data_IF_074521375711
#
_entry.id   IF_074521375711
#
_cell.length_a   1.000
_cell.length_b   1.000
_cell.length_c   1.000
_cell.angle_alpha   90.00
_cell.angle_beta   90.00
_cell.angle_gamma   90.00
#
_symmetry.space_group_name_H-M   'P 1'
#
loop_
_entity.id
_entity.type
_entity.pdbx_description
1 polymer ?
#
# COMPACT_ATOMS: atom_id res chain seq x y z
N UNK A 1 1.79 -0.69 -8.47
CA UNK A 1 0.70 0.28 -7.67
C UNK A 1 1.09 0.04 -6.27
N UNK A 2 1.01 1.33 -5.31
CA UNK A 2 0.88 1.12 -3.90
C UNK A 2 -0.63 2.14 -3.35
N UNK A 3 -0.89 1.55 -2.48
CA UNK A 3 -2.58 2.40 -2.09
C UNK A 3 -2.36 2.41 -0.27
N UNK A 4 -2.96 3.04 0.33
CA UNK A 4 -3.35 3.23 1.32
C UNK A 4 -4.62 2.87 2.11
N UNK A 5 -4.88 1.74 3.25
CA UNK A 5 -6.66 1.41 3.34
C UNK A 5 -6.39 2.00 4.53
N UNK A 6 -7.30 2.59 5.08
CA UNK A 6 -7.51 3.25 6.96
C UNK A 6 -8.64 1.94 7.45
N UNK A 7 -8.35 1.59 8.22
CA UNK A 7 -8.94 0.59 9.08
C UNK A 7 -9.05 1.44 10.75
N UNK A 8 -10.14 0.85 11.75
CA UNK A 8 -10.29 1.42 13.15
C UNK A 8 -10.16 -0.55 13.96
N UNK A 9 -9.75 -0.81 14.94
CA UNK A 9 -9.86 -1.74 15.82
C UNK A 9 -10.82 -1.44 16.63
N UNK A 10 -11.43 -2.65 17.68
CA UNK A 10 -12.44 -2.07 18.18
C UNK A 10 -12.91 -1.37 19.03
N UNK A 11 -11.59 -1.25 19.71
CA UNK A 11 -11.39 -0.45 20.63
C UNK A 11 -11.58 1.57 19.70
N UNK A 12 -11.77 1.86 18.58
CA UNK A 12 -11.72 2.86 17.91
C UNK A 12 -10.53 3.72 17.12
N UNK A 13 -9.40 2.51 17.82
CA UNK A 13 -8.04 3.19 17.28
C UNK A 13 -7.77 3.45 15.52
N UNK A 14 -7.08 4.14 14.93
CA UNK A 14 -7.15 4.02 13.79
C UNK A 14 -6.16 2.99 13.22
N UNK A 15 -6.04 2.11 12.57
CA UNK A 15 -4.73 1.41 11.56
C UNK A 15 -4.31 2.24 9.97
N UNK A 16 -3.15 1.87 9.71
CA UNK A 16 -3.29 2.07 8.09
C UNK A 16 -3.04 0.86 7.71
N UNK A 17 -3.06 0.75 6.13
CA UNK A 17 -2.38 -0.57 5.84
C UNK A 17 -1.80 -0.05 4.39
N UNK A 18 -0.95 -0.42 4.07
CA UNK A 18 0.09 -0.33 2.89
C UNK A 18 -0.58 -1.10 2.17
N UNK A 19 -1.05 -1.23 1.30
CA UNK A 19 -1.46 -2.30 0.21
C UNK A 19 -0.30 -1.94 -1.32
N UNK A 20 0.72 -3.50 -1.33
CA UNK A 20 1.94 -3.56 -2.52
C UNK A 20 0.94 -4.39 -3.46
N UNK A 21 0.55 -3.96 -4.70
CA UNK A 21 -0.16 -4.60 -5.83
C UNK A 21 0.77 -4.41 -7.30
N UNK A 22 1.03 -5.57 -7.73
CA UNK A 22 1.48 -5.67 -9.20
C UNK A 22 0.69 -5.75 -10.37
N UNK A 23 0.56 -4.49 -10.93
CA UNK A 23 -0.62 -4.05 -11.71
C UNK A 23 -0.96 -5.06 -12.83
N UNK A 24 0.15 -5.81 -13.30
CA UNK A 24 0.21 -7.05 -14.47
C UNK A 24 -0.19 -8.23 -14.35
N UNK A 25 -0.06 -8.50 -13.05
CA UNK A 25 -0.42 -10.06 -12.71
C UNK A 25 -1.66 -9.59 -11.39
N UNK A 26 -1.81 -8.75 -11.44
CA UNK A 26 -2.79 -8.59 -10.22
C UNK A 26 -2.78 -9.09 -8.45
N UNK A 27 -1.57 -9.59 -8.47
CA UNK A 27 -0.89 -10.03 -7.17
C UNK A 27 -0.55 -9.00 -5.79
N UNK A 28 -1.38 -9.34 -5.09
CA UNK A 28 -0.78 -8.56 -4.07
C UNK A 28 0.31 -8.83 -3.45
N UNK A 29 1.51 -8.33 -3.78
CA UNK A 29 3.10 -8.37 -3.07
C UNK A 29 3.41 -7.83 -1.71
N UNK A 30 2.85 -7.36 -1.21
CA UNK A 30 2.95 -6.83 0.12
C UNK A 30 2.03 -6.20 1.03
N UNK A 31 1.53 -6.38 2.43
CA UNK A 31 0.71 -5.57 2.85
C UNK A 31 1.54 -5.24 4.18
N UNK A 32 1.23 -3.99 4.40
CA UNK A 32 1.79 -3.71 5.84
C UNK A 32 1.25 -3.02 6.54
N UNK A 33 0.94 -3.46 7.97
CA UNK A 33 0.18 -2.93 8.84
C UNK A 33 0.49 -2.12 9.58
N UNK A 34 0.08 -0.74 10.25
CA UNK A 34 1.03 0.05 11.20
C UNK A 34 -0.48 0.93 12.08
N UNK A 35 -0.04 2.11 12.81
CA UNK A 35 -0.93 2.71 13.50
C UNK A 35 -0.49 3.82 12.67
N UNK A 36 0.58 4.11 11.99
CA UNK A 36 1.11 5.08 11.46
C UNK A 36 1.96 4.67 10.43
N UNK A 37 2.15 5.06 9.19
CA UNK A 37 2.88 4.78 8.16
C UNK A 37 3.37 6.24 7.90
N UNK A 38 4.68 6.14 7.74
CA UNK A 38 5.63 7.14 7.21
C UNK A 38 6.06 6.89 6.07
N UNK A 39 7.01 8.05 5.57
CA UNK A 39 7.66 7.33 3.89
C UNK A 39 8.50 6.43 4.59
N UNK A 40 9.28 6.52 5.27
CA UNK A 40 10.65 5.38 5.88
C UNK A 40 9.69 4.05 5.76
N UNK A 41 8.57 3.93 5.99
CA UNK A 41 7.95 2.56 6.50
C UNK A 41 7.71 2.04 4.91
N UNK A 42 7.32 2.62 4.02
CA UNK A 42 6.76 2.80 2.81
C UNK A 42 8.01 2.41 1.57
N UNK A 43 9.02 3.16 2.05
CA UNK A 43 10.35 2.80 1.31
C UNK A 43 11.02 1.56 1.48
N UNK A 44 11.01 1.12 3.14
CA UNK A 44 11.53 0.03 3.37
C UNK A 44 10.61 -1.62 2.62
N UNK A 45 9.32 -1.32 2.80
CA UNK A 45 8.57 -2.39 1.91
C UNK A 45 9.06 -2.30 0.60
N UNK A 46 8.66 -0.98 -0.13
CA UNK A 46 9.44 -1.09 -1.60
C UNK A 46 10.87 -1.71 -2.31
N UNK A 47 11.84 -0.97 -1.04
CA UNK A 47 12.64 -1.84 -1.15
C UNK A 47 13.35 -3.35 -0.92
N UNK A 48 12.38 -3.65 -0.20
CA UNK A 48 12.34 -5.36 0.42
C UNK A 48 11.94 -5.86 -1.17
N UNK A 49 10.87 -5.58 -1.82
CA UNK A 49 10.20 -5.55 -3.06
C UNK A 49 11.32 -5.59 -4.20
N UNK A 50 12.19 -4.62 -4.44
CA UNK A 50 13.19 -4.14 -5.19
C UNK A 50 13.88 -5.28 -4.80
N UNK A 51 14.62 -5.42 -3.91
CA UNK A 51 15.53 -6.81 -3.73
C UNK A 51 15.18 -8.11 -4.11
N UNK A 52 13.77 -8.32 -3.77
CA UNK A 52 13.35 -10.14 -3.95
C UNK A 52 13.42 -9.87 -5.47
N UNK A 53 12.45 -9.07 -6.40
CA UNK A 53 11.87 -8.61 -7.77
C UNK A 53 12.47 -8.18 -8.75
N UNK A 54 13.63 -7.59 -8.55
CA UNK A 54 14.24 -6.14 -9.44
C UNK A 54 13.39 -5.17 -9.34
N UNK A 55 13.99 -3.78 -9.73
CA UNK A 55 13.31 -2.86 -9.78
C UNK A 55 12.45 -2.47 -10.93
N UNK A 56 10.92 -2.09 -10.90
CA UNK A 56 10.28 -2.20 -11.76
C UNK A 56 10.15 -0.55 -12.56
N UNK A 57 10.22 -0.78 -13.50
CA UNK A 57 10.11 0.81 -14.89
C UNK A 57 9.31 1.55 -14.28
N UNK A 58 8.18 1.01 -13.62
CA UNK A 58 7.26 2.51 -12.66
C UNK A 58 6.58 1.99 -11.47
N UNK A 59 6.54 3.13 -10.52
CA UNK A 59 5.24 3.00 -9.49
C UNK A 59 4.85 3.59 -9.67
N UNK A 60 3.09 4.05 -8.98
CA UNK A 60 2.07 4.55 -8.97
C UNK A 60 1.41 4.16 -7.66
N UNK A 61 0.52 5.39 -7.04
CA UNK A 61 0.05 5.94 -6.27
C UNK A 61 -0.80 7.03 -6.15
N UNK A 62 -2.27 6.72 -5.74
CA UNK A 62 -2.94 7.78 -6.00
C UNK A 62 -3.44 8.12 -4.60
N UNK A 63 -3.18 7.71 -3.38
CA UNK A 63 -3.96 8.38 -2.23
C UNK A 63 -2.32 8.81 -1.31
N UNK A 64 -1.60 9.17 -1.41
CA UNK A 64 -0.86 9.05 -0.54
C UNK A 64 -0.52 11.10 -0.01
N UNK A 65 -0.04 11.10 1.12
CA UNK A 65 -0.31 11.98 1.96
C UNK A 65 0.87 13.09 1.36
N UNK A 66 1.17 14.21 1.08
CA UNK A 66 1.98 14.80 -0.25
C UNK A 66 3.84 14.75 0.47
N UNK A 67 3.55 14.67 1.93
CA UNK A 67 4.95 14.41 2.67
C UNK A 67 6.03 13.28 2.39
N UNK A 68 4.94 12.16 2.00
CA UNK A 68 4.94 10.41 2.22
C UNK A 68 5.54 10.89 0.75
N UNK A 69 4.67 11.68 0.23
CA UNK A 69 4.50 11.30 -1.44
C UNK A 69 5.94 11.92 -2.01
N UNK A 70 6.43 12.74 -1.73
CA UNK A 70 7.59 13.57 -1.56
C UNK A 70 8.97 12.90 -1.19
N UNK A 71 8.78 12.27 -0.13
CA UNK A 71 10.01 11.73 0.18
C UNK A 71 10.26 10.14 -0.48
N UNK A 72 9.31 9.47 -1.02
CA UNK A 72 9.20 8.08 -1.66
C UNK A 72 9.39 8.56 -2.80
N UNK A 73 8.78 9.24 -3.66
CA UNK A 73 9.58 10.17 -4.48
C UNK A 73 11.04 10.44 -5.31
N UNK A 74 12.01 11.03 -4.33
CA UNK A 74 13.01 11.00 -4.04
C UNK A 74 13.91 10.29 -4.31
N UNK A 75 13.53 8.89 -3.00
CA UNK A 75 13.84 7.73 -3.29
C UNK A 75 13.81 7.01 -4.35
N UNK A 76 12.83 6.89 -5.09
CA UNK A 76 12.39 5.87 -6.50
C UNK A 76 13.69 6.49 -7.77
N UNK A 77 13.36 7.51 -7.29
CA UNK A 77 14.09 8.64 -8.38
C UNK A 77 15.90 8.32 -8.17
N UNK A 78 16.01 8.05 -6.88
CA UNK A 78 17.89 7.53 -6.39
C UNK A 78 17.69 6.29 -7.01
N UNK A 79 17.24 5.51 -6.57
CA UNK A 79 17.19 4.22 -7.34
C UNK A 79 17.08 3.48 -9.10
N UNK A 80 17.34 4.50 -9.25
CA UNK A 80 16.50 4.62 -11.18
C UNK A 80 15.25 4.06 -11.76
N UNK A 81 14.46 3.89 -10.42
CA UNK A 81 12.94 3.84 -11.56
C UNK A 81 12.17 5.38 -11.63
N UNK A 82 11.10 5.09 -12.31
CA UNK A 82 10.70 6.14 -12.76
C UNK A 82 8.91 6.32 -11.71
N UNK A 83 8.96 7.53 -11.11
CA UNK A 83 7.81 7.20 -10.05
C UNK A 83 6.05 7.99 -11.57
N UNK A 84 5.51 7.07 -12.13
CA UNK A 84 4.11 7.27 -12.75
C UNK A 84 3.29 7.52 -11.91
N UNK A 85 2.91 9.13 -12.39
CA UNK A 85 1.86 9.69 -11.44
C UNK A 85 0.39 9.24 -12.23
N UNK A 86 -0.30 8.83 -11.73
CA UNK A 86 -1.75 8.54 -12.17
C UNK A 86 -2.25 10.16 -12.48
N UNK A 87 -2.49 10.64 -13.81
CA UNK A 87 -2.97 12.08 -14.33
C UNK A 87 -4.46 12.42 -14.08
N UNK A 88 -4.59 13.35 -13.14
CA UNK A 88 -6.14 12.98 -12.63
C UNK A 88 -6.83 13.46 -12.90
N UNK A 89 -7.97 12.31 -13.28
CA UNK A 89 -8.74 12.23 -14.51
C UNK A 89 -8.94 10.78 -15.30
N UNK A 90 -8.12 9.82 -14.42
CA UNK A 90 -7.80 8.44 -15.15
C UNK A 90 -8.40 7.30 -14.68
N UNK A 91 -9.80 7.34 -14.25
CA UNK A 91 -10.40 5.84 -12.89
C UNK A 91 -9.96 4.90 -13.37
N UNK A 92 -10.11 4.25 -14.48
CA UNK A 92 -9.93 2.94 -15.12
C UNK A 92 -8.61 2.28 -14.74
N UNK A 93 -7.64 3.47 -14.81
CA UNK A 93 -6.08 2.82 -14.24
C UNK A 93 -6.38 2.61 -12.81
N UNK A 94 -6.94 2.84 -12.35
CA UNK A 94 -6.89 2.68 -10.43
C UNK A 94 -8.26 1.71 -10.21
N UNK A 95 -8.57 0.97 -10.87
CA UNK A 95 -9.51 -0.04 -10.98
C UNK A 95 -9.02 -1.03 -10.33
N UNK A 96 -8.31 -1.82 -10.54
CA UNK A 96 -7.77 -2.85 -9.99
C UNK A 96 -7.56 -2.98 -8.42
N UNK A 97 -6.74 -1.67 -8.15
CA UNK A 97 -6.48 -0.98 -6.68
C UNK A 97 -7.87 -0.89 -5.81
N UNK A 98 -9.08 -0.28 -6.42
CA UNK A 98 -9.93 -0.20 -6.06
C UNK A 98 -10.52 -1.71 -5.70
N UNK A 99 -10.87 -2.23 -6.62
CA UNK A 99 -11.28 -3.96 -6.79
C UNK A 99 -10.48 -4.63 -5.80
N UNK A 100 -9.19 -4.74 -4.94
CA UNK A 100 -8.39 -4.94 -4.43
C UNK A 100 -9.02 -4.20 -2.90
N UNK A 101 -8.82 -3.53 -2.97
CA UNK A 101 -9.10 -3.21 -1.61
C UNK A 101 -10.68 -3.14 -0.98
N UNK A 102 -11.34 -2.99 -1.93
CA UNK A 102 -12.99 -3.41 -1.84
C UNK A 102 -13.13 -5.16 -0.81
N UNK A 103 -12.18 -6.05 -1.82
CA UNK A 103 -12.35 -7.31 -1.71
C UNK A 103 -11.26 -7.36 -0.17
N UNK A 104 -10.47 -6.74 -0.21
CA UNK A 104 -9.43 -6.85 1.73
C UNK A 104 -11.09 -6.24 2.38
N UNK A 105 -11.70 -5.42 2.13
CA UNK A 105 -12.25 -4.62 3.09
C UNK A 105 -13.58 -5.75 3.65
N UNK A 106 -13.72 -6.38 2.18
CA UNK A 106 -15.69 -7.46 2.58
C UNK A 106 -14.98 -8.66 3.30
N UNK A 107 -13.69 -9.44 2.53
CA UNK A 107 -13.49 -10.76 2.89
C UNK A 107 -12.15 -10.67 4.36
N UNK A 108 -11.61 -9.62 4.30
CA UNK A 108 -10.89 -9.87 6.03
C UNK A 108 -11.29 -8.58 6.82
N UNK A 109 -11.79 -6.82 6.51
CA UNK A 109 -11.91 -6.06 7.10
C UNK A 109 -12.94 -6.08 7.88
N UNK A 110 -14.14 -6.34 7.27
CA UNK A 110 -15.78 -6.56 7.14
C UNK A 110 -15.69 -7.76 8.41
N UNK A 111 -15.37 -8.88 8.13
CA UNK A 111 -15.55 -10.31 8.78
C UNK A 111 -14.57 -10.45 10.02
N UNK A 112 -13.54 -9.54 10.33
CA UNK A 112 -13.01 -9.95 11.30
C UNK A 112 -12.52 -8.60 12.62
N UNK A 113 -12.89 -8.90 13.33
CA UNK A 113 -12.72 -7.99 14.74
C UNK A 113 -11.39 -7.93 15.12
N UNK A 114 -10.71 -6.72 14.75
CA UNK A 114 -9.48 -6.49 15.30
C UNK A 114 -9.29 -6.34 16.45
N UNK A 115 -8.85 -6.81 17.79
CA UNK A 115 -8.78 -6.61 19.02
C UNK A 115 -7.29 -5.60 19.22
N UNK A 116 -6.06 -5.94 18.25
CA UNK A 116 -5.24 -5.51 18.92
C UNK A 116 -4.37 -5.11 17.15
N UNK A 117 -3.03 -4.31 17.43
CA UNK A 117 -2.35 -4.11 15.67
C UNK A 117 -1.52 -5.72 15.80
N UNK A 118 -1.12 -6.56 16.51
CA UNK A 118 -0.79 -7.61 16.07
C UNK A 118 -1.50 -8.28 15.52
N UNK A 119 -2.23 -8.72 15.96
CA UNK A 119 -3.78 -9.58 15.62
C UNK A 119 -3.60 -8.99 13.64
N UNK A 120 -3.79 -7.76 13.98
CA UNK A 120 -4.25 -7.24 12.37
C UNK A 120 -2.69 -7.36 11.43
N UNK A 121 -2.03 -7.32 11.98
CA UNK A 121 -0.64 -7.96 11.11
C UNK A 121 -0.19 -9.22 11.09
N UNK A 122 -0.69 -10.38 12.05
CA UNK A 122 -0.83 -11.74 11.75
C UNK A 122 -1.54 -12.16 10.92
N UNK A 123 -2.72 -11.48 10.81
CA UNK A 123 -3.83 -12.08 9.77
C UNK A 123 -3.82 -11.20 8.52
N UNK A 124 -2.89 -10.11 7.91
CA UNK A 124 -3.11 -9.39 6.76
C UNK A 124 -1.92 -9.96 6.27
N UNK A 125 -0.35 -9.77 7.24
CA UNK A 125 1.19 -9.58 6.23
C UNK A 125 0.83 -11.18 5.83
N UNK A 126 0.10 -12.31 5.80
CA UNK A 126 0.33 -13.56 5.61
C UNK A 126 0.33 -14.16 4.70
#
# INVERSE_FOLDING_TARGET
MYDFVEHRTHNGRKNRMLNVIDEFTRECLAIRVSRKLKAHDVIDVLSDLFSLRGVPGHIRSDNEPEFIARSVRDWIAAVGSETAYIAPGSPWENGDCESFNAKLRDEVLNGEVFYTLEEASVVIEH
#
